data_IF_341134551160
#
_entry.id   IF_341134551160
#
_cell.length_a   1.000
_cell.length_b   1.000
_cell.length_c   1.000
_cell.angle_alpha   90.00
_cell.angle_beta   90.00
_cell.angle_gamma   90.00
#
_symmetry.space_group_name_H-M   'P 1'
#
loop_
_entity.id
_entity.type
_entity.pdbx_description
1 polymer ?
#
# COMPACT_ATOMS: atom_id res chain seq x y z
N UNK A 1 22.63 -12.20 -15.67
CA UNK A 1 23.71 -11.67 -14.18
C UNK A 1 21.86 -11.47 -13.31
N UNK A 2 21.60 -11.46 -12.69
CA UNK A 2 20.71 -11.41 -11.65
C UNK A 2 20.43 -12.21 -10.10
N UNK A 3 21.63 -11.01 -9.49
CA UNK A 3 22.02 -11.82 -8.31
C UNK A 3 22.50 -10.32 -7.29
N UNK A 4 22.01 -8.96 -7.68
CA UNK A 4 22.67 -8.08 -6.62
C UNK A 4 20.74 -7.37 -6.69
N UNK A 5 19.68 -7.82 -7.25
CA UNK A 5 18.48 -7.30 -6.75
C UNK A 5 17.74 -7.83 -5.58
N UNK A 6 18.78 -8.89 -4.47
CA UNK A 6 18.62 -9.40 -3.03
C UNK A 6 19.70 -8.76 -2.06
N UNK A 7 20.43 -7.96 -2.16
CA UNK A 7 21.26 -7.37 -1.71
C UNK A 7 20.67 -6.40 -0.49
N UNK A 8 20.99 -6.95 0.87
CA UNK A 8 20.61 -7.01 2.04
C UNK A 8 19.54 -5.99 2.43
N UNK A 9 18.12 -7.08 2.68
CA UNK A 9 17.12 -6.29 2.87
C UNK A 9 16.12 -6.33 4.44
N UNK A 10 17.18 -6.73 5.34
CA UNK A 10 16.67 -6.75 6.43
C UNK A 10 16.74 -5.19 7.11
N UNK A 11 17.17 -4.40 6.71
CA UNK A 11 16.60 -2.94 7.28
C UNK A 11 15.02 -2.39 6.12
N UNK A 12 14.91 -3.04 5.24
CA UNK A 12 13.76 -2.25 4.11
C UNK A 12 12.73 -1.97 5.03
N UNK A 13 12.47 -0.69 5.43
CA UNK A 13 10.62 -0.96 5.64
C UNK A 13 9.70 -1.69 4.53
N UNK A 14 10.03 -1.78 3.23
CA UNK A 14 9.12 -2.37 2.51
C UNK A 14 9.81 -2.74 1.46
N UNK A 15 9.24 -4.29 1.14
CA UNK A 15 9.71 -5.10 0.00
C UNK A 15 8.80 -4.49 -1.42
N UNK A 16 9.64 -4.59 -2.59
CA UNK A 16 8.81 -4.38 -3.76
C UNK A 16 7.84 -5.50 -4.22
N UNK A 17 7.44 -5.44 -5.23
CA UNK A 17 6.43 -6.32 -5.96
C UNK A 17 7.52 -7.04 -6.13
N UNK A 18 8.18 -6.92 -7.01
CA UNK A 18 9.13 -7.53 -7.62
C UNK A 18 10.11 -8.67 -6.97
N UNK A 19 10.76 -7.98 -5.81
CA UNK A 19 11.09 -8.75 -4.54
C UNK A 19 10.47 -9.63 -4.59
N UNK A 20 9.36 -9.79 -4.12
CA UNK A 20 8.06 -10.11 -3.30
C UNK A 20 8.31 -11.77 -4.48
N UNK A 21 7.68 -11.50 -5.53
CA UNK A 21 8.03 -12.26 -6.81
C UNK A 21 9.14 -13.63 -6.73
N UNK A 22 10.42 -12.51 -6.44
CA UNK A 22 11.51 -13.04 -6.50
C UNK A 22 11.50 -14.26 -5.67
N UNK A 23 11.33 -13.78 -4.60
CA UNK A 23 11.23 -14.70 -3.08
C UNK A 23 10.23 -15.38 -3.14
N UNK A 24 9.08 -15.81 -4.28
CA UNK A 24 7.91 -16.87 -4.35
C UNK A 24 8.57 -17.72 -5.47
N UNK A 25 9.22 -17.20 -6.33
CA UNK A 25 9.86 -18.05 -7.24
C UNK A 25 11.10 -19.03 -6.74
N UNK A 26 11.93 -18.44 -5.47
CA UNK A 26 13.09 -19.35 -5.41
C UNK A 26 12.03 -19.89 -3.65
N UNK A 27 10.61 -19.88 -3.34
CA UNK A 27 10.40 -20.90 -2.52
C UNK A 27 9.55 -21.92 -4.03
N UNK A 28 9.25 -21.68 -5.03
CA UNK A 28 8.57 -22.16 -5.61
C UNK A 28 9.74 -24.06 -6.35
N UNK A 29 10.77 -23.35 -6.61
CA UNK A 29 11.71 -23.89 -7.38
C UNK A 29 12.75 -24.89 -5.84
N UNK A 30 12.81 -24.49 -4.50
CA UNK A 30 12.87 -25.63 -4.01
C UNK A 30 11.97 -26.32 -3.57
N UNK A 31 11.08 -25.50 -3.38
CA UNK A 31 9.76 -26.64 -2.81
C UNK A 31 9.00 -27.71 -3.82
N UNK A 32 9.45 -27.56 -5.32
CA UNK A 32 8.59 -28.20 -6.69
C UNK A 32 7.24 -28.37 -6.28
N UNK A 33 6.76 -29.31 -7.13
CA UNK A 33 4.80 -29.17 -7.44
C UNK A 33 4.06 -29.49 -6.10
N UNK A 34 4.62 -29.84 -4.79
CA UNK A 34 3.82 -30.02 -3.66
C UNK A 34 2.81 -28.69 -3.16
N UNK A 35 1.75 -29.06 -2.82
CA UNK A 35 1.11 -27.88 -2.30
C UNK A 35 1.25 -27.54 -0.67
N UNK A 36 1.81 -28.09 -0.36
CA UNK A 36 2.10 -28.01 1.17
C UNK A 36 3.92 -27.27 1.24
N UNK A 37 4.08 -26.05 1.94
CA UNK A 37 5.80 -26.16 1.78
C UNK A 37 6.27 -26.94 3.04
N UNK A 38 7.88 -27.53 2.55
CA UNK A 38 8.53 -28.78 3.14
C UNK A 38 9.46 -27.71 4.25
N UNK A 39 9.67 -28.59 5.19
CA UNK A 39 10.12 -28.17 6.46
C UNK A 39 11.21 -27.64 5.89
N UNK A 40 11.98 -26.67 6.43
CA UNK A 40 13.39 -25.90 5.80
C UNK A 40 13.30 -25.06 4.72
N UNK A 41 13.12 -25.27 3.60
CA UNK A 41 12.50 -24.58 2.25
C UNK A 41 12.50 -23.40 3.12
N UNK A 42 11.38 -22.73 3.94
CA UNK A 42 10.89 -21.41 4.79
C UNK A 42 12.37 -20.89 4.91
N UNK A 43 13.22 -21.64 5.82
CA UNK A 43 14.56 -20.71 6.25
C UNK A 43 15.69 -21.10 5.21
N UNK A 44 15.99 -21.54 4.39
CA UNK A 44 16.81 -21.80 3.54
C UNK A 44 16.09 -20.14 2.21
N UNK A 45 14.99 -20.01 2.23
CA UNK A 45 14.75 -18.88 1.63
C UNK A 45 15.11 -17.32 2.55
N UNK A 46 14.41 -17.94 3.43
CA UNK A 46 15.27 -16.59 4.57
C UNK A 46 16.61 -16.36 4.36
N UNK A 47 17.75 -17.05 4.67
CA UNK A 47 18.56 -16.78 4.34
C UNK A 47 19.59 -16.50 2.90
N UNK A 48 18.63 -16.63 1.97
CA UNK A 48 19.51 -16.85 0.29
C UNK A 48 18.96 -15.39 0.13
N UNK A 49 17.84 -14.56 0.25
CA UNK A 49 16.79 -13.47 -0.11
C UNK A 49 17.00 -12.43 0.97
N UNK A 50 17.96 -12.69 2.22
CA UNK A 50 18.04 -11.55 3.53
C UNK A 50 17.04 -11.35 4.10
N UNK A 51 15.92 -11.28 4.46
CA UNK A 51 14.36 -11.42 4.57
C UNK A 51 13.73 -11.74 5.48
N UNK A 52 13.08 -11.18 6.35
CA UNK A 52 12.88 -10.96 7.55
C UNK A 52 12.00 -12.74 7.39
N UNK A 53 11.65 -14.01 7.95
CA UNK A 53 10.91 -15.28 8.42
C UNK A 53 9.82 -14.83 7.92
N UNK A 54 8.94 -13.66 8.74
CA UNK A 54 7.49 -13.27 8.90
C UNK A 54 7.32 -12.75 7.42
N UNK A 55 8.29 -11.82 6.55
CA UNK A 55 8.15 -11.22 5.43
C UNK A 55 7.96 -12.87 4.34
N UNK A 56 8.59 -13.81 4.30
CA UNK A 56 8.87 -14.81 3.44
C UNK A 56 7.39 -15.70 3.40
N UNK A 57 7.23 -15.77 5.33
CA UNK A 57 5.70 -16.93 5.41
C UNK A 57 4.61 -15.81 4.95
N UNK A 58 4.66 -14.56 5.14
CA UNK A 58 3.70 -13.81 4.52
C UNK A 58 3.15 -13.79 3.01
N UNK A 59 4.62 -13.70 2.36
CA UNK A 59 4.25 -14.03 0.67
C UNK A 59 3.52 -15.44 -0.10
N UNK A 60 4.12 -16.42 1.05
CA UNK A 60 3.62 -17.73 0.79
C UNK A 60 2.21 -18.27 0.84
N UNK A 61 1.77 -17.58 2.31
CA UNK A 61 0.01 -17.46 2.61
C UNK A 61 -0.85 -16.75 1.52
N UNK A 62 -0.15 -15.49 1.23
CA UNK A 62 -1.05 -14.59 0.01
C UNK A 62 -1.16 -15.20 -0.87
N UNK A 63 0.11 -15.91 -1.71
CA UNK A 63 0.19 -16.89 -2.59
C UNK A 63 -0.79 -18.32 -2.87
N UNK A 64 -0.41 -18.32 -2.34
CA UNK A 64 -1.58 -20.25 -1.44
C UNK A 64 -2.93 -19.79 -1.80
N UNK A 65 -3.55 -18.59 -1.19
CA UNK A 65 -5.14 -18.39 -0.69
C UNK A 65 -5.23 -17.24 -2.18
N UNK A 66 -4.17 -16.72 -2.66
CA UNK A 66 -4.99 -15.70 -3.80
C UNK A 66 -4.38 -16.53 -5.47
N UNK A 67 -4.22 -17.84 -4.92
CA UNK A 67 -4.55 -17.88 -6.98
C UNK A 67 -2.79 -17.52 -7.70
N UNK A 68 -1.43 -17.92 -6.59
CA UNK A 68 -0.23 -17.94 -7.19
C UNK A 68 0.49 -16.64 -7.42
N UNK A 69 1.18 -16.36 -8.39
CA UNK A 69 1.82 -15.03 -7.90
C UNK A 69 0.99 -13.60 -8.36
N UNK A 70 0.10 -14.15 -9.22
CA UNK A 70 -0.66 -12.24 -9.13
C UNK A 70 -1.21 -12.12 -8.38
N UNK A 71 -1.26 -12.60 -6.83
CA UNK A 71 -1.65 -12.52 -5.76
C UNK A 71 -1.08 -11.33 -5.12
N UNK A 72 0.43 -11.24 -5.24
CA UNK A 72 1.49 -10.31 -4.80
C UNK A 72 1.22 -9.29 -5.22
N UNK A 73 0.58 -8.37 -4.48
CA UNK A 73 0.25 -7.03 -4.86
C UNK A 73 1.05 -5.54 -3.93
N UNK A 74 1.43 -4.68 -4.26
CA UNK A 74 1.61 -3.31 -3.52
C UNK A 74 0.44 -3.42 -3.08
N UNK A 75 0.38 -3.60 -1.78
CA UNK A 75 -0.61 -3.09 -1.02
C UNK A 75 -0.61 -1.64 -0.80
N UNK A 76 0.75 -0.42 -1.00
CA UNK A 76 0.31 0.41 -0.61
C UNK A 76 0.43 1.66 -1.85
N UNK A 77 0.29 1.46 -2.92
CA UNK A 77 0.40 2.25 -4.37
C UNK A 77 -1.10 3.23 -4.40
N UNK A 78 -2.28 2.63 -3.37
CA UNK A 78 -3.03 3.58 -3.71
C UNK A 78 -3.89 3.41 -2.17
N UNK A 79 -3.43 3.15 -1.49
CA UNK A 79 -3.94 3.00 0.00
C UNK A 79 -3.22 3.50 1.37
N UNK A 80 -2.04 4.17 0.41
CA UNK A 80 -1.62 5.62 1.54
C UNK A 80 -2.26 6.41 1.37
N UNK A 81 -1.67 7.17 2.70
CA UNK A 81 -2.44 8.49 2.93
C UNK A 81 -3.44 9.00 3.06
N UNK A 82 -3.81 9.88 3.86
CA UNK A 82 -4.85 11.13 3.75
C UNK A 82 -6.04 10.86 3.03
N UNK A 83 -7.12 10.00 2.69
CA UNK A 83 -7.91 10.13 1.48
C UNK A 83 -8.50 11.74 1.59
N UNK A 84 -8.41 12.15 0.29
CA UNK A 84 -8.78 13.61 0.08
C UNK A 84 -10.16 14.03 -0.07
N UNK A 85 -11.10 14.50 1.05
CA UNK A 85 -12.59 14.91 1.25
C UNK A 85 -12.40 15.51 0.07
N UNK A 86 -13.40 15.54 -0.64
CA UNK A 86 -14.12 16.80 -1.84
C UNK A 86 -14.97 17.58 -0.43
N UNK A 87 -14.64 18.70 -1.10
CA UNK A 87 -15.77 19.89 -0.75
C UNK A 87 -17.46 19.14 -0.89
N UNK A 88 -18.46 19.10 -0.59
CA UNK A 88 -19.46 18.72 -0.58
C UNK A 88 -20.41 19.68 -1.18
N UNK A 89 -20.64 20.22 -2.56
CA UNK A 89 -20.82 21.23 -3.33
C UNK A 89 -22.33 21.42 -3.15
N UNK A 90 -23.36 20.40 -2.67
CA UNK A 90 -24.76 20.68 -2.45
C UNK A 90 -24.41 21.33 -1.02
N UNK A 91 -23.62 21.00 0.21
CA UNK A 91 -23.79 21.44 1.57
C UNK A 91 -23.48 23.09 1.09
N UNK A 92 -22.64 23.30 0.22
CA UNK A 92 -22.12 24.24 0.02
C UNK A 92 -23.18 25.69 -0.44
N UNK A 93 -23.50 25.27 -1.45
CA UNK A 93 -24.63 25.52 -1.87
C UNK A 93 -25.94 25.98 -1.22
N UNK A 94 -26.18 25.20 -0.46
CA UNK A 94 -27.48 25.46 0.73
C UNK A 94 -26.84 26.41 1.73
N UNK A 95 -25.79 26.98 2.00
CA UNK A 95 -25.08 28.02 2.74
C UNK A 95 -25.58 29.21 1.96
N UNK A 96 -26.62 30.05 2.49
CA UNK A 96 -27.00 31.26 2.22
C UNK A 96 -26.11 32.36 1.46
N UNK A 97 -26.45 32.85 0.24
CA UNK A 97 -25.52 34.17 -0.55
C UNK A 97 -24.57 34.28 0.80
N UNK A 98 -25.30 35.63 1.79
CA UNK A 98 -24.44 36.28 2.82
C UNK A 98 -23.58 35.40 3.39
N UNK A 99 -23.84 34.42 4.00
CA UNK A 99 -23.03 33.49 4.62
C UNK A 99 -22.38 32.54 3.86
N UNK A 100 -21.80 32.84 2.69
CA UNK A 100 -20.52 32.20 1.98
C UNK A 100 -20.18 33.64 1.61
N UNK A 101 -19.70 34.43 1.83
CA UNK A 101 -18.89 35.77 1.52
C UNK A 101 -17.01 35.27 2.01
N UNK A 102 -16.85 34.60 2.83
CA UNK A 102 -15.99 34.44 3.31
C UNK A 102 -15.62 33.04 3.73
N UNK A 103 -13.96 33.04 3.54
CA UNK A 103 -13.78 31.21 3.42
C UNK A 103 -13.75 30.86 5.16
N UNK A 104 -13.85 31.76 6.53
CA UNK A 104 -14.22 31.63 7.46
C UNK A 104 -16.02 31.32 7.53
N UNK A 105 -16.84 31.74 7.01
CA UNK A 105 -17.97 31.52 7.34
C UNK A 105 -18.57 29.95 6.24
N UNK A 106 -17.94 30.09 5.19
CA UNK A 106 -18.24 28.79 4.58
C UNK A 106 -17.57 27.69 5.45
N UNK A 107 -16.25 27.96 5.64
CA UNK A 107 -15.68 26.60 6.71
C UNK A 107 -16.93 26.27 8.14
N UNK A 108 -17.28 27.23 8.69
CA UNK A 108 -18.44 27.92 10.03
C UNK A 108 -19.57 26.63 9.12
N UNK A 109 -20.30 26.76 7.76
CA UNK A 109 -21.49 26.79 7.40
C UNK A 109 -21.29 25.17 7.03
N UNK A 110 -19.87 24.49 6.41
CA UNK A 110 -19.76 23.30 6.24
C UNK A 110 -18.83 22.15 7.25
N UNK A 111 -18.62 23.03 8.25
CA UNK A 111 -18.32 22.32 9.78
C UNK A 111 -17.14 21.66 9.38
N UNK A 112 -16.27 22.55 8.64
CA UNK A 112 -14.66 22.35 8.33
C UNK A 112 -13.55 23.63 8.67
N UNK A 113 -12.40 22.88 8.94
CA UNK A 113 -11.16 24.07 9.71
C UNK A 113 -11.14 24.94 8.11
N UNK A 114 -11.20 26.40 8.51
CA UNK A 114 -10.72 27.22 7.81
C UNK A 114 -9.62 26.84 6.44
N UNK A 115 -8.37 26.01 7.03
CA UNK A 115 -6.71 25.55 6.33
C UNK A 115 -7.50 24.72 5.55
N UNK A 116 -8.19 23.71 5.32
CA UNK A 116 -9.16 22.84 5.14
C UNK A 116 -9.78 23.23 3.80
N UNK A 117 -10.41 24.44 3.86
CA UNK A 117 -11.48 24.90 3.11
C UNK A 117 -10.37 25.82 1.82
N UNK A 118 -9.16 26.26 2.64
CA UNK A 118 -8.90 27.47 1.92
C UNK A 118 -7.75 26.29 0.66
N UNK A 119 -7.51 25.34 1.08
CA UNK A 119 -6.33 24.51 0.40
C UNK A 119 -7.19 23.41 -0.57
N UNK A 120 -8.65 23.73 -0.52
CA UNK A 120 -9.53 22.90 -1.36
C UNK A 120 -9.75 23.74 -2.50
N UNK A 121 -9.83 25.20 -2.26
CA UNK A 121 -10.52 26.30 -3.63
C UNK A 121 -9.35 26.26 -4.11
N UNK A 122 -7.75 26.45 -3.68
CA UNK A 122 -7.04 26.57 -4.44
C UNK A 122 -6.56 25.97 -5.51
N UNK A 123 -6.45 24.51 -5.19
CA UNK A 123 -6.30 23.27 -6.02
C UNK A 123 -7.00 23.17 -7.12
N UNK A 124 -8.36 24.23 -7.44
CA UNK A 124 -9.25 23.89 -8.38
C UNK A 124 -8.67 25.30 -9.80
N UNK A 125 -7.79 25.79 -9.50
CA UNK A 125 -7.46 26.92 -10.14
C UNK A 125 -6.24 26.61 -10.60
#
# INVERSE_FOLDING_TARGET
MYVDALANKNNREQYTVEDKRNIYAMLLARNGERGRLKNGVLDSVVRDANCSRRCVSRIWNETKTGGGVNSIKNNLKLKTGRKKMSLDIEALEAIPPGERTTIRQVAAGLNMSKSTVHRRYEIKH
#
